data_IF_634505638131
#
_entry.id   IF_634505638131
#
_cell.length_a   1.000
_cell.length_b   1.000
_cell.length_c   1.000
_cell.angle_alpha   90.00
_cell.angle_beta   90.00
_cell.angle_gamma   90.00
#
_symmetry.space_group_name_H-M   'P 1'
#
loop_
_entity.id
_entity.type
_entity.pdbx_description
1 polymer ?
#
# COMPACT_ATOMS: atom_id res chain seq x y z
N UNK A 1 25.92 -29.74 -13.10
CA UNK A 1 26.73 -28.20 -13.80
C UNK A 1 25.63 -27.82 -14.43
N UNK A 2 24.44 -26.60 -14.01
CA UNK A 2 23.51 -26.22 -15.60
C UNK A 2 23.90 -24.71 -15.09
N UNK A 3 24.39 -24.02 -15.86
CA UNK A 3 24.15 -22.80 -16.41
C UNK A 3 23.42 -22.34 -16.48
N UNK A 4 22.35 -21.69 -16.01
CA UNK A 4 21.38 -20.56 -16.35
C UNK A 4 21.75 -19.15 -16.47
N UNK A 5 22.11 -18.88 -17.91
CA UNK A 5 22.41 -17.83 -18.68
C UNK A 5 21.31 -17.00 -18.85
N UNK A 6 21.00 -16.16 -18.20
CA UNK A 6 19.67 -15.50 -18.48
C UNK A 6 20.76 -13.67 -19.25
N UNK A 7 20.33 -13.59 -20.60
CA UNK A 7 20.59 -12.39 -20.98
C UNK A 7 19.17 -11.23 -20.33
N UNK A 8 19.29 -10.90 -19.51
CA UNK A 8 18.95 -9.55 -19.03
C UNK A 8 20.37 -9.05 -18.51
N UNK A 9 20.36 -7.90 -19.82
CA UNK A 9 20.97 -6.36 -19.54
C UNK A 9 20.87 -6.02 -18.40
N UNK A 10 21.56 -6.15 -17.45
CA UNK A 10 21.16 -5.69 -16.08
C UNK A 10 21.03 -4.02 -15.90
N UNK A 11 19.61 -3.99 -16.03
CA UNK A 11 19.13 -2.60 -15.71
C UNK A 11 19.43 -2.33 -14.31
N UNK A 12 20.61 -0.76 -14.40
CA UNK A 12 21.43 -0.95 -12.83
C UNK A 12 20.58 0.03 -11.84
N UNK A 13 19.42 0.01 -12.20
CA UNK A 13 18.94 1.42 -11.51
C UNK A 13 17.95 0.52 -10.55
N UNK A 14 18.76 0.62 -9.43
CA UNK A 14 17.86 0.53 -7.99
C UNK A 14 16.09 -0.20 -8.27
N UNK A 15 15.07 -0.61 -7.42
CA UNK A 15 13.43 -0.58 -7.92
C UNK A 15 13.31 0.55 -6.94
N UNK A 16 13.94 0.93 -5.92
CA UNK A 16 13.68 2.44 -4.96
C UNK A 16 13.40 3.29 -5.77
N UNK A 17 14.79 3.90 -5.85
CA UNK A 17 15.01 4.81 -7.19
C UNK A 17 14.37 4.88 -8.20
N UNK A 18 13.64 3.93 -9.10
CA UNK A 18 12.94 3.77 -10.17
C UNK A 18 11.53 4.23 -9.86
N UNK A 19 11.12 3.42 -8.86
CA UNK A 19 9.76 3.80 -8.47
C UNK A 19 9.59 5.49 -7.47
N UNK A 20 10.41 5.59 -6.93
CA UNK A 20 10.62 7.36 -6.06
C UNK A 20 10.57 8.05 -7.61
N UNK A 21 11.46 7.77 -8.65
CA UNK A 21 11.39 8.72 -9.73
C UNK A 21 10.05 9.06 -10.48
N UNK A 22 9.15 7.37 -10.81
CA UNK A 22 7.85 7.15 -11.17
C UNK A 22 6.81 8.08 -10.56
N UNK A 23 6.82 7.59 -8.79
CA UNK A 23 6.05 8.68 -8.25
C UNK A 23 6.16 10.31 -8.29
N UNK A 24 7.02 10.78 -8.75
CA UNK A 24 7.78 12.17 -8.76
C UNK A 24 7.34 12.97 -9.86
N UNK A 25 6.99 11.92 -11.06
CA UNK A 25 6.67 12.36 -12.24
C UNK A 25 5.46 12.11 -12.02
N UNK A 26 4.44 11.47 -11.65
CA UNK A 26 2.99 11.38 -11.28
C UNK A 26 3.02 12.77 -10.58
N UNK A 27 3.63 13.14 -9.75
CA UNK A 27 3.31 14.30 -8.97
C UNK A 27 3.62 15.26 -9.72
N UNK A 28 4.35 15.94 -10.53
CA UNK A 28 4.82 16.51 -11.22
C UNK A 28 3.75 16.84 -12.45
N UNK A 29 3.12 15.91 -12.84
CA UNK A 29 2.32 15.68 -14.52
C UNK A 29 0.90 16.08 -13.91
N UNK A 30 0.40 16.00 -12.59
CA UNK A 30 -0.92 15.94 -11.91
C UNK A 30 -1.50 14.72 -12.59
N UNK A 31 -0.74 13.52 -12.05
CA UNK A 31 -1.75 12.28 -12.27
C UNK A 31 -2.36 12.04 -11.09
N UNK A 32 -4.05 11.32 -11.40
CA UNK A 32 -4.62 10.76 -10.94
C UNK A 32 -4.42 10.63 -9.31
N UNK A 33 -3.28 9.41 -9.61
CA UNK A 33 -3.03 8.97 -7.69
C UNK A 33 -2.23 10.33 -7.01
N UNK A 34 -1.59 11.82 -7.84
CA UNK A 34 -1.37 12.77 -6.78
C UNK A 34 -2.28 13.39 -6.74
N UNK A 35 -3.78 13.26 -6.72
CA UNK A 35 -4.94 14.27 -6.78
C UNK A 35 -5.04 14.44 -4.88
N UNK A 36 -4.94 15.81 -4.90
CA UNK A 36 -4.88 16.33 -3.37
C UNK A 36 -6.54 15.88 -3.20
N UNK A 37 -6.74 16.43 -1.59
CA UNK A 37 -8.14 16.01 -1.42
C UNK A 37 -9.18 17.33 -1.90
N UNK A 38 -9.97 17.39 -2.02
CA UNK A 38 -11.17 18.11 -1.88
C UNK A 38 -11.71 18.81 -1.30
N UNK A 39 -12.64 19.88 -1.13
CA UNK A 39 -13.49 20.47 -0.37
C UNK A 39 -14.81 19.55 0.13
N UNK A 40 -15.42 18.90 -0.61
CA UNK A 40 -16.53 17.69 -0.40
C UNK A 40 -15.74 16.82 0.44
N UNK A 41 -14.96 16.22 0.68
CA UNK A 41 -14.27 15.19 1.15
C UNK A 41 -13.83 15.47 2.09
N UNK A 42 -14.16 17.31 2.67
CA UNK A 42 -13.39 17.28 3.84
C UNK A 42 -14.61 17.60 5.12
N UNK A 43 -16.08 17.81 4.22
CA UNK A 43 -16.94 17.09 5.05
C UNK A 43 -17.29 16.24 5.89
N UNK A 44 -16.47 14.69 5.34
CA UNK A 44 -16.89 13.63 6.14
C UNK A 44 -15.32 13.00 6.07
N UNK A 45 -14.79 13.33 6.59
CA UNK A 45 -13.17 13.12 6.47
C UNK A 45 -13.02 11.48 7.22
N UNK A 46 -13.51 11.36 8.04
CA UNK A 46 -13.74 9.86 8.56
C UNK A 46 -13.98 8.49 7.83
N UNK A 47 -15.55 9.58 7.50
CA UNK A 47 -16.22 8.19 5.93
C UNK A 47 -15.30 7.67 5.16
N UNK A 48 -14.80 8.98 4.74
CA UNK A 48 -13.67 8.61 3.44
C UNK A 48 -12.43 7.89 3.41
N UNK A 49 -12.05 8.00 4.40
CA UNK A 49 -10.72 7.18 4.73
C UNK A 49 -11.53 5.94 5.33
N UNK A 50 -12.37 5.84 5.97
CA UNK A 50 -12.71 3.98 6.99
C UNK A 50 -14.38 4.05 5.77
N UNK A 51 -14.45 4.18 4.98
CA UNK A 51 -15.85 3.11 4.06
C UNK A 51 -16.05 1.83 4.72
N UNK A 52 -15.11 1.27 5.16
CA UNK A 52 -15.51 0.08 5.88
C UNK A 52 -16.09 -0.08 7.33
N UNK A 53 -16.03 1.05 7.70
CA UNK A 53 -15.86 1.39 9.46
C UNK A 53 -15.51 0.62 10.37
N UNK A 54 -13.59 0.37 10.16
CA UNK A 54 -12.64 0.06 10.41
C UNK A 54 -12.02 0.60 12.21
N UNK A 55 -12.40 1.69 11.77
CA UNK A 55 -12.21 2.74 12.88
C UNK A 55 -12.51 3.35 14.00
N UNK A 56 -14.01 2.76 13.89
CA UNK A 56 -14.70 3.20 14.85
C UNK A 56 -15.70 5.16 14.32
N UNK A 57 -16.28 5.07 15.77
CA UNK A 57 -16.62 6.40 15.68
C UNK A 57 -15.65 7.73 15.53
N UNK A 58 -14.89 7.59 15.73
CA UNK A 58 -13.51 8.51 16.06
C UNK A 58 -12.09 8.26 16.24
N UNK A 59 -11.45 9.21 15.72
CA UNK A 59 -10.15 8.80 15.55
C UNK A 59 -9.33 10.52 16.29
N UNK A 60 -10.11 11.00 16.70
CA UNK A 60 -9.92 11.91 17.37
C UNK A 60 -8.33 11.86 18.56
N UNK A 61 -7.33 12.64 18.42
CA UNK A 61 -5.96 12.31 19.34
C UNK A 61 -5.60 11.24 18.80
N UNK A 62 -5.49 10.38 17.90
CA UNK A 62 -5.07 9.27 17.80
C UNK A 62 -3.69 9.88 16.69
N UNK A 63 -2.22 9.32 17.11
CA UNK A 63 -1.40 9.41 16.07
C UNK A 63 -1.17 8.34 14.92
N UNK A 64 -1.47 9.09 13.21
CA UNK A 64 -1.43 8.23 12.43
C UNK A 64 -0.19 8.45 11.58
N UNK A 65 0.26 7.37 11.05
CA UNK A 65 1.21 7.22 10.31
C UNK A 65 0.26 7.14 8.87
N UNK A 66 0.33 7.42 7.47
CA UNK A 66 0.12 7.38 6.61
C UNK A 66 1.35 7.20 5.59
N UNK A 67 1.55 5.43 5.69
CA UNK A 67 2.74 5.00 4.88
C UNK A 67 2.72 4.62 3.89
N UNK A 68 3.73 5.35 2.77
CA UNK A 68 3.76 5.26 1.54
C UNK A 68 2.58 6.03 0.85
N UNK A 69 1.94 6.86 1.10
CA UNK A 69 0.34 7.28 1.41
C UNK A 69 0.16 9.09 0.71
N UNK A 70 1.36 9.22 0.40
CA UNK A 70 2.06 10.94 0.21
C UNK A 70 0.94 11.42 -0.80
N UNK A 71 0.85 12.64 -1.59
CA UNK A 71 -0.12 13.25 -2.22
C UNK A 71 -0.96 14.44 -1.42
N UNK A 72 -1.04 14.45 -0.34
CA UNK A 72 -1.74 15.72 0.53
C UNK A 72 -2.99 15.21 0.60
N UNK A 73 -3.68 13.82 0.32
CA UNK A 73 -5.16 13.57 0.37
C UNK A 73 -5.01 13.35 1.84
N UNK A 74 -4.50 12.06 1.86
CA UNK A 74 -4.53 11.18 3.50
C UNK A 74 -4.39 12.34 4.24
N UNK A 75 -3.13 12.23 4.33
CA UNK A 75 -2.79 13.63 5.23
C UNK A 75 -4.04 14.84 5.57
N UNK A 76 -4.34 15.36 4.62
CA UNK A 76 -5.59 16.25 5.27
C UNK A 76 -6.93 15.50 5.89
N UNK A 77 -7.49 14.34 4.84
CA UNK A 77 -8.46 13.31 5.48
C UNK A 77 -8.14 12.93 7.19
N UNK A 78 -6.94 12.15 7.51
CA UNK A 78 -6.93 12.15 8.84
C UNK A 78 -6.78 12.98 9.79
N UNK A 79 -6.26 14.34 9.31
CA UNK A 79 -5.98 15.37 10.18
C UNK A 79 -7.19 15.77 10.34
N UNK A 80 -8.06 16.53 9.33
CA UNK A 80 -9.69 16.91 9.26
C UNK A 80 -10.45 15.75 10.19
N UNK A 81 -10.19 14.70 10.51
CA UNK A 81 -11.15 13.87 11.18
C UNK A 81 -10.80 13.73 12.67
N UNK A 82 -9.59 14.39 13.58
CA UNK A 82 -8.86 14.73 14.08
C UNK A 82 -7.77 13.93 14.55
N UNK A 83 -6.73 13.41 14.11
CA UNK A 83 -5.26 12.72 14.45
C UNK A 83 -4.87 13.53 14.26
N UNK A 84 -3.32 13.06 14.62
CA UNK A 84 -2.24 14.27 14.89
C UNK A 84 -1.63 12.93 13.49
N UNK A 85 -1.17 13.77 12.19
CA UNK A 85 -0.67 13.15 10.84
C UNK A 85 1.00 12.93 10.48
N UNK A 86 1.69 11.71 10.72
CA UNK A 86 2.91 11.62 9.93
C UNK A 86 2.86 11.04 8.55
N UNK A 87 3.47 11.37 7.65
CA UNK A 87 3.60 10.74 6.40
C UNK A 87 4.94 10.38 6.35
N UNK A 88 4.90 9.18 5.44
CA UNK A 88 6.31 8.97 5.37
C UNK A 88 6.78 8.16 3.65
N UNK A 89 7.03 8.77 3.03
CA UNK A 89 6.75 8.01 1.77
C UNK A 89 8.52 8.38 0.89
N UNK A 90 8.63 8.05 -0.29
CA UNK A 90 9.84 7.76 -0.58
C UNK A 90 10.15 8.64 -1.97
N UNK A 91 8.79 9.39 -2.65
CA UNK A 91 8.71 10.63 -3.24
C UNK A 91 9.18 11.63 -2.41
N UNK A 92 9.87 12.68 -2.60
CA UNK A 92 9.85 14.66 -2.81
C UNK A 92 8.82 15.04 -3.28
N UNK A 93 8.39 14.52 -4.37
CA UNK A 93 7.77 15.24 -4.90
C UNK A 93 5.80 14.94 -4.50
N UNK A 94 6.03 13.87 -4.13
CA UNK A 94 4.46 13.23 -3.45
C UNK A 94 4.57 14.12 -1.71
N UNK A 95 5.41 13.82 -1.87
CA UNK A 95 5.41 14.83 -0.21
C UNK A 95 5.35 16.57 -0.30
N UNK A 96 5.88 17.46 -1.14
CA UNK A 96 5.82 18.44 -1.82
C UNK A 96 3.74 18.44 -1.63
N UNK A 97 3.34 17.98 -2.09
CA UNK A 97 1.81 17.86 -2.14
C UNK A 97 1.22 18.11 -1.21
N UNK A 98 1.90 17.01 0.10
CA UNK A 98 1.12 17.07 1.34
C UNK A 98 1.79 18.49 2.19
N UNK A 99 3.13 19.35 1.81
CA UNK A 99 3.26 20.38 2.57
C UNK A 99 2.52 21.53 1.52
N UNK A 100 2.20 21.55 0.73
CA UNK A 100 1.23 22.50 -0.41
C UNK A 100 0.11 22.42 0.67
N UNK A 101 -0.91 21.04 0.58
CA UNK A 101 -1.93 21.24 1.01
C UNK A 101 -2.17 21.64 2.91
N UNK A 102 -1.19 21.29 3.48
CA UNK A 102 -0.83 21.09 4.66
C UNK A 102 -0.68 23.34 5.17
N UNK A 103 -0.14 23.82 4.36
CA UNK A 103 -0.08 24.98 4.20
C UNK A 103 -1.17 26.05 3.92
N UNK A 104 -2.00 25.05 3.13
CA UNK A 104 -3.30 25.59 2.09
C UNK A 104 -4.44 25.52 3.41
N UNK A 105 -4.72 24.55 4.19
CA UNK A 105 -5.43 24.55 5.02
C UNK A 105 -4.96 24.51 6.49
N UNK A 106 -3.65 25.07 6.51
CA UNK A 106 -3.61 25.63 7.87
C UNK A 106 -3.05 24.34 9.42
N UNK A 107 -2.76 23.39 8.75
CA UNK A 107 -2.44 21.97 9.58
C UNK A 107 -1.36 22.06 10.14
N UNK A 108 -0.70 21.17 11.15
CA UNK A 108 0.76 20.94 11.37
C UNK A 108 0.42 18.94 10.84
N UNK A 109 1.46 18.65 9.84
CA UNK A 109 2.21 17.94 9.74
C UNK A 109 3.62 16.96 9.36
N UNK A 110 3.67 16.02 10.21
CA UNK A 110 4.99 15.64 9.91
C UNK A 110 5.45 15.02 8.70
N UNK A 111 6.69 15.45 7.80
CA UNK A 111 6.70 15.12 6.52
C UNK A 111 8.12 14.04 6.39
N UNK A 112 8.44 13.21 6.26
CA UNK A 112 9.31 12.46 6.35
C UNK A 112 10.09 11.47 4.76
N UNK A 113 10.41 11.99 4.04
CA UNK A 113 11.39 10.95 3.00
C UNK A 113 12.29 10.30 3.22
N UNK A 114 11.61 9.03 3.34
CA UNK A 114 12.60 7.51 3.33
C UNK A 114 12.02 6.48 3.12
N UNK A 115 12.62 5.31 3.38
CA UNK A 115 12.02 4.05 2.73
C UNK A 115 11.25 3.29 3.69
N UNK A 116 9.77 2.36 3.67
CA UNK A 116 8.71 1.68 4.31
C UNK A 116 9.99 0.56 4.76
N UNK A 117 11.16 0.17 4.36
CA UNK A 117 11.65 -1.17 4.79
C UNK A 117 12.68 -0.26 5.86
N UNK A 118 13.29 0.70 6.48
CA UNK A 118 13.67 1.16 7.53
C UNK A 118 13.20 2.37 7.54
N UNK A 119 12.80 2.42 9.37
CA UNK A 119 12.33 3.82 9.18
C UNK A 119 13.00 3.79 11.06
N UNK A 120 14.60 4.36 10.99
CA UNK A 120 14.80 4.76 12.06
C UNK A 120 14.46 5.73 12.90
N UNK A 121 13.98 6.76 12.16
CA UNK A 121 13.65 7.97 12.59
C UNK A 121 12.19 8.55 13.03
N UNK A 122 11.38 6.83 13.06
CA UNK A 122 10.49 6.80 13.68
C UNK A 122 10.60 5.78 14.91
N UNK A 123 10.08 6.13 16.35
CA UNK A 123 10.13 5.48 17.37
C UNK A 123 9.38 4.44 17.78
N UNK A 124 9.84 3.11 18.24
CA UNK A 124 9.05 1.90 18.63
C UNK A 124 7.77 2.21 19.65
N UNK A 125 6.52 1.83 19.01
CA UNK A 125 4.63 2.13 19.98
C UNK A 125 4.94 3.72 19.55
N UNK A 126 5.41 4.15 18.44
CA UNK A 126 4.66 5.45 18.13
C UNK A 126 3.46 5.91 17.59
N UNK A 127 2.75 4.81 17.27
CA UNK A 127 1.00 5.15 16.18
C UNK A 127 0.34 4.33 17.18
N UNK A 128 -0.71 4.79 16.57
CA UNK A 128 -2.54 4.44 17.36
C UNK A 128 -2.78 3.55 15.73
N UNK A 129 -2.44 4.15 14.55
CA UNK A 129 -2.61 3.56 13.51
C UNK A 129 -1.92 3.93 12.34
N UNK A 130 -1.06 3.09 11.78
CA UNK A 130 -1.00 2.80 10.43
C UNK A 130 -1.36 2.38 9.60
N UNK A 131 -1.91 3.62 8.01
CA UNK A 131 -2.25 3.42 7.06
C UNK A 131 -1.61 3.11 6.23
N UNK A 132 -1.46 2.29 5.40
CA UNK A 132 -0.49 1.84 3.92
C UNK A 132 -1.79 1.82 2.69
N UNK A 133 -1.93 2.59 1.76
CA UNK A 133 -2.39 2.57 0.34
C UNK A 133 -1.43 1.41 0.10
N UNK A 134 -2.21 0.68 -1.43
CA UNK A 134 -1.27 0.03 -2.16
C UNK A 134 0.41 0.57 -2.43
N UNK A 135 1.51 -0.01 -1.58
CA UNK A 135 2.71 0.21 -2.19
C UNK A 135 3.29 -0.87 -1.61
N UNK A 136 2.91 -2.36 -1.30
CA UNK A 136 4.04 -3.48 -0.77
C UNK A 136 4.67 -4.26 -1.81
N UNK A 137 3.71 -4.02 -3.33
CA UNK A 137 4.16 -4.43 -4.48
C UNK A 137 5.16 -3.74 -5.09
N UNK A 138 5.76 -2.73 -4.65
CA UNK A 138 7.13 -1.91 -5.16
C UNK A 138 8.26 -2.01 -4.08
N UNK A 139 8.56 -3.60 -3.30
CA UNK A 139 9.80 -4.18 -2.53
C UNK A 139 9.79 -5.55 -2.77
N UNK A 140 11.01 -5.88 -2.40
CA UNK A 140 10.80 -7.75 -2.69
C UNK A 140 10.73 -8.03 -1.61
N UNK A 141 11.34 -7.82 -0.50
CA UNK A 141 11.00 -7.75 0.78
C UNK A 141 9.55 -7.49 1.30
N UNK A 142 8.59 -7.97 1.38
CA UNK A 142 7.57 -7.33 2.18
C UNK A 142 7.38 -7.33 3.69
N UNK A 143 8.36 -8.68 4.35
CA UNK A 143 8.31 -8.98 5.63
C UNK A 143 9.17 -7.50 6.74
N UNK A 144 10.13 -7.48 5.68
CA UNK A 144 10.80 -5.67 6.53
C UNK A 144 10.07 -4.72 6.67
N UNK A 145 8.77 -4.72 5.56
CA UNK A 145 7.57 -3.67 5.89
C UNK A 145 6.50 -4.38 6.84
N UNK A 146 6.67 -5.27 7.21
CA UNK A 146 5.87 -5.47 8.14
C UNK A 146 6.45 -5.94 9.69
N UNK A 147 7.51 -5.89 9.70
CA UNK A 147 8.30 -6.00 10.71
C UNK A 147 8.78 -4.37 11.24
N UNK A 148 8.91 -3.24 10.68
CA UNK A 148 8.83 -1.94 10.95
C UNK A 148 7.82 -1.23 11.10
N UNK A 149 6.38 -2.01 10.75
CA UNK A 149 5.19 -1.51 11.00
C UNK A 149 4.82 -2.01 12.33
N UNK A 150 4.92 -3.49 12.63
CA UNK A 150 5.25 -3.52 13.85
C UNK A 150 5.63 -3.14 14.89
N UNK A 151 6.52 -2.53 14.64
CA UNK A 151 8.12 -1.78 15.73
C UNK A 151 7.36 -0.55 16.29
N UNK A 152 6.74 -0.08 15.25
CA UNK A 152 6.11 1.67 15.33
C UNK A 152 4.70 1.94 16.00
N UNK A 153 3.98 0.39 15.64
CA UNK A 153 2.79 0.35 16.09
C UNK A 153 2.64 0.32 18.04
N UNK A 154 1.94 1.02 18.79
CA UNK A 154 1.71 0.50 20.34
C UNK A 154 1.11 -0.30 20.30
N UNK A 155 1.10 -1.26 21.13
CA UNK A 155 0.45 -2.65 21.42
C UNK A 155 -1.32 -2.38 21.66
N UNK A 156 -1.63 -3.34 20.96
CA UNK A 156 -3.47 -2.78 20.06
C UNK A 156 -3.50 -1.68 19.48
N UNK A 157 -2.42 -1.41 18.81
CA UNK A 157 -2.96 -0.30 17.60
C UNK A 157 -3.24 -1.07 16.30
N UNK A 158 -3.66 -0.22 15.52
CA UNK A 158 -4.07 -0.76 14.28
C UNK A 158 -3.26 -0.85 12.77
N UNK A 159 -3.46 -1.24 12.22
CA UNK A 159 -2.37 -2.03 10.40
C UNK A 159 -3.35 -1.91 9.75
N UNK A 160 -4.51 -1.03 9.28
CA UNK A 160 -5.43 -0.88 7.97
C UNK A 160 -4.15 -0.66 6.40
N UNK A 161 -4.52 -1.88 5.95
CA UNK A 161 -3.53 -1.62 4.55
C UNK A 161 -4.06 -2.20 3.49
N UNK A 162 -4.29 -1.92 2.20
CA UNK A 162 -4.76 -2.24 0.77
C UNK A 162 -3.36 -2.88 0.00
N UNK A 163 -3.53 -3.74 -0.36
CA UNK A 163 -2.72 -4.36 -1.39
C UNK A 163 -3.01 -4.86 -2.58
N UNK A 164 -2.21 -4.85 -3.43
CA UNK A 164 -2.35 -5.40 -4.86
C UNK A 164 -2.69 -6.77 -4.94
N UNK A 165 -3.94 -7.42 -5.09
CA UNK A 165 -4.17 -8.91 -4.72
C UNK A 165 -3.01 -9.86 -5.96
N UNK A 166 -2.76 -10.91 -5.18
CA UNK A 166 -1.00 -11.83 -5.73
C UNK A 166 -1.88 -12.37 -7.03
N UNK A 167 -2.88 -12.63 -7.30
CA UNK A 167 -3.47 -13.45 -8.91
C UNK A 167 -3.36 -11.87 -9.70
N UNK A 168 -3.95 -11.02 -9.42
CA UNK A 168 -4.15 -9.87 -9.85
C UNK A 168 -2.61 -9.25 -10.55
N UNK A 169 -1.46 -9.57 -9.84
CA UNK A 169 -0.29 -9.83 -10.15
C UNK A 169 0.54 -10.74 -11.31
N UNK A 170 0.11 -11.46 -10.81
CA UNK A 170 0.40 -12.87 -11.54
C UNK A 170 -0.51 -13.26 -12.94
N UNK A 171 -1.49 -12.45 -13.16
CA UNK A 171 -1.97 -12.23 -14.39
C UNK A 171 -2.00 -11.83 -15.31
N UNK A 172 -1.95 -11.80 -16.78
CA UNK A 172 -1.42 -11.01 -17.85
C UNK A 172 -2.62 -9.99 -17.81
N UNK A 173 -1.95 -8.73 -18.39
CA UNK A 173 -2.77 -7.20 -18.46
C UNK A 173 -3.91 -7.34 -19.46
N UNK A 174 -3.93 -8.20 -20.53
CA UNK A 174 -4.71 -8.20 -21.54
C UNK A 174 -5.03 -9.59 -21.69
N UNK A 175 -6.51 -9.42 -21.93
CA UNK A 175 -7.45 -11.15 -22.41
C UNK A 175 -6.91 -11.37 -23.45
N UNK A 176 -6.73 -12.93 -23.65
CA UNK A 176 -6.85 -13.66 -24.76
C UNK A 176 -7.33 -14.46 -25.12
N UNK A 177 -8.55 -14.40 -25.86
CA UNK A 177 -10.16 -14.96 -26.25
C UNK A 177 -10.79 -14.41 -24.87
N UNK A 178 -10.85 -13.61 -24.18
CA UNK A 178 -11.89 -13.13 -23.15
C UNK A 178 -11.29 -14.08 -21.91
N UNK A 179 -10.07 -14.50 -21.72
CA UNK A 179 -9.67 -15.33 -20.65
C UNK A 179 -8.35 -14.26 -20.02
N UNK A 180 -8.16 -14.19 -18.72
CA UNK A 180 -6.68 -13.83 -17.98
C UNK A 180 -5.97 -15.03 -18.28
N UNK A 181 -4.87 -15.63 -18.59
CA UNK A 181 -3.51 -16.30 -17.97
C UNK A 181 -2.78 -15.68 -17.21
N UNK A 182 -2.10 -16.73 -16.05
CA UNK A 182 -1.63 -16.98 -15.23
C UNK A 182 0.14 -16.90 -15.68
N UNK A 183 0.63 -15.54 -15.87
CA UNK A 183 2.03 -15.98 -17.04
C UNK A 183 3.02 -15.46 -16.31
N UNK A 184 3.15 -14.81 -14.62
CA UNK A 184 4.15 -14.32 -13.74
C UNK A 184 4.36 -15.27 -13.02
N UNK A 185 5.70 -15.56 -11.85
CA UNK A 185 6.14 -17.04 -10.95
C UNK A 185 5.97 -15.32 -10.15
N UNK A 186 5.37 -16.29 -8.74
CA UNK A 186 5.67 -15.73 -7.21
C UNK A 186 7.19 -15.41 -6.95
N UNK A 187 7.17 -14.19 -6.13
CA UNK A 187 8.69 -13.67 -6.14
C UNK A 187 9.51 -12.67 -7.52
N UNK A 188 8.56 -13.01 -8.27
CA UNK A 188 9.16 -12.18 -9.23
C UNK A 188 8.52 -10.86 -9.70
N UNK A 189 9.28 -10.16 -10.29
CA UNK A 189 8.73 -9.36 -11.30
C UNK A 189 7.25 -9.04 -11.70
N UNK A 190 6.37 -8.71 -11.52
CA UNK A 190 5.20 -8.56 -12.57
C UNK A 190 5.29 -7.78 -13.68
N UNK A 191 4.94 -8.14 -14.75
CA UNK A 191 4.92 -7.73 -16.39
C UNK A 191 4.30 -5.98 -16.10
N UNK A 192 5.13 -5.37 -16.43
CA UNK A 192 5.30 -3.86 -16.13
C UNK A 192 4.31 -3.38 -17.22
N UNK A 193 3.74 -2.03 -17.19
CA UNK A 193 2.71 -1.57 -18.15
C UNK A 193 3.89 -1.00 -19.20
N UNK A 194 3.42 -1.14 -20.50
CA UNK A 194 4.32 -0.22 -21.36
C UNK A 194 3.90 0.89 -21.45
N UNK A 195 4.94 2.29 -21.62
CA UNK A 195 4.62 3.45 -21.46
C UNK A 195 3.81 4.17 -22.65
N UNK A 196 3.79 3.58 -23.71
CA UNK A 196 2.85 3.93 -25.42
C UNK A 196 1.27 3.08 -24.55
N UNK A 197 1.41 1.84 -23.96
CA UNK A 197 0.24 1.17 -23.31
C UNK A 197 -0.12 1.56 -22.26
N UNK A 198 -0.19 2.47 -20.86
CA UNK A 198 -1.10 2.45 -19.87
C UNK A 198 -1.93 1.76 -19.43
N UNK A 199 -2.31 1.12 -18.72
CA UNK A 199 -2.90 0.23 -17.95
C UNK A 199 -3.53 0.32 -16.57
N UNK A 200 -4.67 0.64 -16.54
CA UNK A 200 -5.07 1.46 -15.11
C UNK A 200 -4.72 0.14 -14.01
N UNK A 201 -4.03 -1.01 -14.17
CA UNK A 201 -3.83 -2.27 -13.39
C UNK A 201 -2.44 -2.11 -12.68
N UNK A 202 -1.24 -1.46 -13.45
CA UNK A 202 -0.07 -1.05 -13.31
C UNK A 202 0.19 0.47 -13.24
N UNK A 203 0.90 1.07 -12.32
CA UNK A 203 1.68 2.43 -12.56
C UNK A 203 2.31 2.47 -13.69
N UNK A 204 2.88 3.13 -14.76
CA UNK A 204 3.68 3.71 -15.21
C UNK A 204 5.15 3.71 -15.25
N UNK A 205 5.68 3.46 -15.68
CA UNK A 205 6.91 3.09 -14.88
C UNK A 205 7.67 2.72 -13.66
N UNK A 206 6.75 1.88 -12.97
CA UNK A 206 7.29 0.88 -12.17
C UNK A 206 7.41 -0.21 -11.85
N UNK A 207 7.96 -0.97 -10.88
CA UNK A 207 8.90 -2.27 -10.75
C UNK A 207 7.49 -2.50 -9.67
N UNK A 208 6.64 -3.70 -9.78
CA UNK A 208 5.67 -4.63 -9.06
C UNK A 208 6.28 -5.94 -8.32
N UNK A 209 6.46 -6.44 -7.53
CA UNK A 209 6.69 -7.74 -7.07
C UNK A 209 5.57 -8.55 -7.00
N UNK A 210 5.53 -9.89 -7.54
CA UNK A 210 4.86 -10.96 -7.33
C UNK A 210 4.70 -11.45 -6.48
N UNK A 211 3.89 -10.64 -5.30
CA UNK A 211 3.79 -11.54 -3.66
C UNK A 211 3.12 -12.70 -3.97
N UNK A 212 3.37 -13.92 -2.81
CA UNK A 212 2.29 -15.04 -2.16
C UNK A 212 1.01 -14.23 -1.59
N UNK A 213 0.03 -15.21 -0.86
CA UNK A 213 -0.71 -14.82 0.03
C UNK A 213 -0.03 -15.25 1.39
N UNK A 214 1.09 -15.88 1.17
CA UNK A 214 1.78 -16.09 2.34
C UNK A 214 2.72 -15.10 3.11
N UNK A 215 3.36 -14.32 1.58
CA UNK A 215 4.01 -13.15 1.88
C UNK A 215 3.33 -12.30 2.65
N UNK A 216 2.07 -11.87 2.44
CA UNK A 216 1.74 -11.35 2.72
C UNK A 216 0.63 -11.29 4.28
N UNK A 217 -0.13 -12.13 4.27
CA UNK A 217 -1.16 -12.18 5.53
C UNK A 217 -0.20 -12.97 6.47
N UNK A 218 0.70 -14.07 6.31
CA UNK A 218 1.66 -14.87 6.94
C UNK A 218 2.64 -14.35 7.59
N UNK A 219 3.04 -12.80 6.42
CA UNK A 219 3.85 -11.58 6.95
C UNK A 219 3.36 -11.05 8.16
N UNK A 220 2.47 -10.97 8.35
CA UNK A 220 1.87 -9.65 9.27
C UNK A 220 1.45 -10.71 9.69
N UNK A 221 1.19 -11.97 10.18
CA UNK A 221 0.87 -12.70 11.35
C UNK A 221 2.46 -12.85 12.40
N UNK A 222 3.62 -12.97 11.57
CA UNK A 222 4.86 -14.04 12.13
C UNK A 222 5.31 -12.54 12.46
N UNK A 223 5.08 -11.35 12.36
CA UNK A 223 5.29 -9.93 12.73
C UNK A 223 4.63 -9.62 13.64
N UNK A 224 4.06 -10.73 14.48
CA UNK A 224 3.73 -9.95 15.90
C UNK A 224 2.02 -9.14 15.78
N UNK A 225 1.22 -9.11 14.55
CA UNK A 225 -0.18 -8.42 14.35
C UNK A 225 -0.71 -10.07 14.24
N UNK A 226 -2.21 -9.78 14.53
CA UNK A 226 -3.11 -10.60 14.55
C UNK A 226 -4.63 -10.00 13.02
N UNK A 227 -4.52 -10.44 12.06
CA UNK A 227 -5.48 -10.20 10.85
C UNK A 227 -6.73 -10.34 11.73
N UNK A 228 -7.40 -9.23 11.96
CA UNK A 228 -9.00 -8.55 12.49
C UNK A 228 -9.92 -8.89 11.18
N UNK A 229 -9.39 -8.41 9.73
CA UNK A 229 -10.82 -8.72 9.14
C UNK A 229 -9.78 -8.60 7.88
N UNK A 230 -10.25 -9.26 6.22
CA UNK A 230 -9.87 -9.35 5.21
C UNK A 230 -10.84 -8.47 4.46
N UNK A 231 -10.85 -7.64 3.29
CA UNK A 231 -12.06 -7.47 2.21
C UNK A 231 -11.36 -7.52 1.07
N UNK A 232 -12.02 -8.01 -0.13
CA UNK A 232 -11.76 -8.11 -1.35
C UNK A 232 -12.76 -6.87 -2.20
N UNK A 233 -12.50 -5.60 -2.86
CA UNK A 233 -13.21 -4.45 -3.01
C UNK A 233 -14.05 -5.52 -4.29
N UNK A 234 -15.05 -4.94 -4.37
CA UNK A 234 -15.75 -5.32 -5.66
C UNK A 234 -15.67 -4.27 -6.94
N UNK A 235 -15.17 -4.33 -7.70
CA UNK A 235 -14.89 -3.09 -8.60
C UNK A 235 -15.86 -3.67 -10.33
N UNK A 236 -15.79 -4.89 -10.05
CA UNK A 236 -16.83 -5.82 -11.23
C UNK A 236 -17.74 -4.62 -11.88
N UNK A 237 -17.96 -4.55 -12.97
CA UNK A 237 -19.44 -4.02 -13.46
C UNK A 237 -19.51 -4.80 -15.15
N UNK A 238 -21.13 -5.53 -14.85
CA UNK A 238 -21.46 -6.00 -15.96
C UNK A 238 -21.16 -6.43 -17.30
N UNK A 239 -21.38 -5.08 -18.03
CA UNK A 239 -21.14 -4.55 -19.16
C UNK A 239 -19.99 -4.14 -19.63
N UNK A 240 -18.79 -4.16 -18.54
CA UNK A 240 -17.52 -3.43 -18.71
C UNK A 240 -16.74 -4.23 -20.14
N UNK A 241 -16.17 -3.59 -21.10
CA UNK A 241 -15.28 -3.82 -22.39
C UNK A 241 -14.04 -4.40 -21.41
N UNK A 242 -13.86 -5.29 -22.49
CA UNK A 242 -12.60 -6.21 -22.06
C UNK A 242 -10.94 -5.73 -21.95
N UNK A 243 -10.04 -5.75 -20.34
CA UNK A 243 -9.23 -5.76 -20.57
C UNK A 243 -9.15 -3.98 -19.76
N UNK A 244 -10.97 -3.55 -19.15
CA UNK A 244 -10.84 -2.85 -18.12
C UNK A 244 -10.78 -3.27 -16.84
N UNK A 245 -11.03 -2.27 -15.60
CA UNK A 245 -10.65 -2.17 -14.26
C UNK A 245 -11.82 -3.31 -13.59
N UNK A 246 -13.50 -2.68 -14.40
CA UNK A 246 -14.60 -3.78 -14.06
C UNK A 246 -14.52 -4.58 -15.32
N UNK A 247 -14.18 -4.94 -15.82
CA UNK A 247 -14.50 -6.90 -16.70
C UNK A 247 -13.16 -7.67 -15.90
N UNK A 248 -12.19 -6.93 -15.43
CA UNK A 248 -11.37 -8.18 -14.84
C UNK A 248 -11.75 -8.14 -13.50
N UNK A 249 -12.44 -7.45 -12.76
CA UNK A 249 -13.01 -7.68 -11.68
C UNK A 249 -13.77 -8.84 -11.68
N UNK A 250 -14.67 -8.94 -12.48
CA UNK A 250 -15.55 -10.25 -12.94
C UNK A 250 -14.56 -11.30 -12.39
N UNK A 251 -13.70 -11.85 -12.81
CA UNK A 251 -12.45 -12.71 -12.73
C UNK A 251 -11.76 -12.88 -11.54
N UNK A 252 -10.88 -11.68 -11.54
CA UNK A 252 -9.42 -11.29 -10.47
C UNK A 252 -9.87 -10.29 -9.72
N UNK A 253 -10.23 -9.82 -8.40
CA UNK A 253 -10.38 -8.84 -7.57
C UNK A 253 -9.16 -8.15 -7.53
N UNK A 254 -8.98 -7.07 -7.93
CA UNK A 254 -7.65 -5.87 -7.81
C UNK A 254 -6.99 -6.00 -6.52
N UNK A 255 -7.59 -6.27 -5.67
CA UNK A 255 -6.82 -5.28 -3.95
C UNK A 255 -7.37 -6.04 -3.06
N UNK A 256 -6.82 -6.74 -2.55
CA UNK A 256 -6.35 -7.23 -0.69
C UNK A 256 -6.85 -6.21 0.25
N UNK A 257 -7.98 -5.92 1.20
CA UNK A 257 -7.54 -5.03 1.72
C UNK A 257 -7.30 -5.59 3.56
N UNK A 258 -6.65 -5.09 4.19
CA UNK A 258 -6.50 -5.85 5.46
C UNK A 258 -6.58 -5.22 6.66
N UNK A 259 -7.50 -5.28 8.11
CA UNK A 259 -7.29 -4.82 9.23
C UNK A 259 -6.39 -5.93 10.05
N UNK A 260 -5.55 -5.06 10.66
CA UNK A 260 -4.49 -6.42 11.59
C UNK A 260 -4.82 -5.37 12.81
N UNK A 261 -3.97 -5.98 13.98
CA UNK A 261 -3.98 -5.21 14.82
C UNK A 261 -2.76 -5.78 16.02
N UNK A 262 -2.01 -4.90 15.96
CA UNK A 262 -0.79 -5.43 16.97
C UNK A 262 -1.08 -6.14 18.12
N UNK A 263 -0.34 -6.89 18.45
CA UNK A 263 -0.34 -8.07 19.89
C UNK A 263 -0.20 -7.20 21.05
N UNK A 264 -0.97 -7.06 22.07
CA UNK A 264 -0.56 -6.78 23.25
C UNK A 264 0.89 -7.35 23.56
N UNK A 265 2.14 -7.04 24.53
CA UNK A 265 3.15 -7.54 24.84
C UNK A 265 2.28 -8.22 26.29
N UNK A 266 2.41 -10.50 25.85
CA UNK A 266 2.24 -10.74 26.63
C UNK A 266 2.94 -10.75 27.70
N UNK A 267 2.75 -11.07 28.69
CA UNK A 267 3.35 -11.05 30.40
C UNK A 267 3.63 -12.87 30.79
N UNK A 268 3.56 -13.56 29.48
CA UNK A 268 3.73 -14.84 29.50
C UNK A 268 4.38 -15.69 28.49
N UNK A 269 5.26 -16.49 28.01
CA UNK A 269 5.15 -17.10 26.81
C UNK A 269 4.27 -17.85 26.81
N UNK A 270 4.06 -18.16 25.38
CA UNK A 270 2.97 -18.41 24.81
C UNK A 270 3.06 -20.24 24.82
N UNK A 271 2.98 -21.14 25.10
CA UNK A 271 3.19 -22.61 24.77
C UNK A 271 2.71 -22.47 23.49
N UNK A 272 4.04 -22.99 22.48
CA UNK A 272 3.86 -23.37 21.41
C UNK A 272 2.36 -24.41 20.81
N UNK A 273 1.95 -24.25 20.35
CA UNK A 273 0.81 -25.42 20.03
C UNK A 273 1.61 -26.12 18.44
N UNK A 274 2.30 -26.86 18.87
CA UNK A 274 2.96 -28.24 18.56
C UNK A 274 1.45 -28.89 17.23
N UNK A 275 0.94 -28.31 15.98
CA UNK A 275 -0.05 -29.31 15.34
C UNK A 275 0.71 -30.21 14.81
N UNK A 276 0.01 -31.60 15.09
CA UNK A 276 0.63 -32.84 14.53
C UNK A 276 0.94 -32.79 12.82
#
# INVERSE_FOLDING_TARGET
>A
MNKWTTSDELDTDPTESRNQMAYDRMARTGHILAKTVSAEELLRPLEIVDGAGWLGSSIRGWHVLCLAAAGGRHSALYHAAGATVTVLDISDGMLELDRRVSQELKFNVRLIQGTMLDMPMLRDAEFDLVVQPVSTCYVADVSQVFSEVSRILKPNALYVSQHKQPINLQASLRTQNNKYTIDTEIGTLAQSAKADEPSPLREPNTREFAHSLDSILGGICRNGMVIVYIHEPNHAKKDSVADTMGHRSRFIRPYLRIKARKRAASSSPSSSLILP
#
